data_IF_029570749948
#
_entry.id   IF_029570749948
#
_cell.length_a   1.000
_cell.length_b   1.000
_cell.length_c   1.000
_cell.angle_alpha   90.00
_cell.angle_beta   90.00
_cell.angle_gamma   90.00
#
_symmetry.space_group_name_H-M   'P 1'
#
loop_
_entity.id
_entity.type
_entity.pdbx_description
1 polymer ?
#
# COMPACT_ATOMS: atom_id res chain seq x y z
N UNK A 1 -9.98 21.60 -6.83
CA UNK A 1 -11.26 20.95 -7.60
C UNK A 1 -11.16 20.96 -8.88
N UNK A 2 -10.35 21.55 -9.46
CA UNK A 2 -9.56 22.15 -10.88
C UNK A 2 -8.98 20.52 -10.98
N UNK A 3 -7.94 20.29 -10.36
CA UNK A 3 -7.13 18.71 -10.59
C UNK A 3 -7.90 17.62 -10.32
N UNK A 4 -9.16 17.73 -9.64
CA UNK A 4 -10.07 16.46 -9.41
C UNK A 4 -11.18 16.11 -10.66
N UNK A 5 -11.41 17.28 -11.39
CA UNK A 5 -12.09 17.23 -12.48
C UNK A 5 -10.90 16.90 -13.81
N UNK A 6 -9.90 17.30 -13.70
CA UNK A 6 -8.86 16.06 -14.74
C UNK A 6 -8.59 15.31 -14.40
N UNK A 7 -8.47 14.47 -13.39
CA UNK A 7 -8.40 13.51 -13.03
C UNK A 7 -9.91 12.15 -13.51
N UNK A 8 -10.55 12.70 -13.21
CA UNK A 8 -12.16 12.44 -13.86
C UNK A 8 -11.66 12.14 -15.22
N UNK A 9 -11.71 13.12 -15.74
CA UNK A 9 -11.70 13.38 -17.42
C UNK A 9 -10.94 12.14 -18.00
N UNK A 10 -9.67 12.23 -17.41
CA UNK A 10 -8.64 11.68 -17.62
C UNK A 10 -8.97 9.68 -17.87
N UNK A 11 -9.64 9.23 -16.61
CA UNK A 11 -10.31 8.46 -16.23
C UNK A 11 -11.26 8.07 -17.55
N UNK A 12 -12.30 8.78 -17.55
CA UNK A 12 -13.34 9.06 -18.67
C UNK A 12 -12.98 8.27 -20.19
N UNK A 13 -11.64 9.25 -20.22
CA UNK A 13 -11.00 9.20 -21.64
C UNK A 13 -10.40 8.03 -21.85
N UNK A 14 -9.54 7.34 -20.81
CA UNK A 14 -8.81 5.76 -20.65
C UNK A 14 -10.17 5.04 -21.13
N UNK A 15 -11.09 5.01 -20.30
CA UNK A 15 -12.27 3.99 -20.63
C UNK A 15 -13.33 4.38 -21.71
N UNK A 16 -13.67 4.98 -22.54
CA UNK A 16 -14.60 5.31 -23.60
C UNK A 16 -13.85 5.86 -24.90
N UNK A 17 -12.54 6.50 -24.81
CA UNK A 17 -12.06 6.94 -25.94
C UNK A 17 -10.99 6.99 -26.10
N UNK A 18 -10.10 6.00 -25.23
CA UNK A 18 -8.87 5.71 -25.98
C UNK A 18 -8.24 4.90 -26.61
N UNK A 19 -7.63 4.88 -27.77
CA UNK A 19 -7.40 4.22 -29.09
C UNK A 19 -6.47 3.36 -28.44
N UNK A 20 -6.47 1.71 -29.36
CA UNK A 20 -5.43 0.85 -28.55
C UNK A 20 -3.94 1.48 -28.43
N UNK A 21 -3.90 2.14 -29.34
CA UNK A 21 -1.83 2.25 -30.16
C UNK A 21 -1.78 2.80 -28.59
N UNK A 22 -2.70 3.88 -27.91
CA UNK A 22 -2.01 4.74 -26.59
C UNK A 22 -2.44 4.00 -25.42
N UNK A 23 -3.67 2.75 -25.36
CA UNK A 23 -3.83 2.27 -24.17
C UNK A 23 -2.33 1.21 -23.52
N UNK A 24 -1.68 1.04 -23.76
CA UNK A 24 -0.16 0.65 -23.75
C UNK A 24 0.56 1.13 -23.17
N UNK A 25 0.73 2.62 -23.05
CA UNK A 25 1.29 3.73 -22.69
C UNK A 25 0.67 3.97 -21.56
N UNK A 26 -0.79 4.71 -21.82
CA UNK A 26 -1.35 4.36 -20.37
C UNK A 26 -1.62 3.91 -18.93
N UNK A 27 -1.77 1.90 -19.57
CA UNK A 27 -1.41 1.36 -18.82
C UNK A 27 -0.32 0.80 -17.89
N UNK A 28 0.93 1.32 -18.55
CA UNK A 28 2.17 1.15 -17.96
C UNK A 28 2.06 3.07 -16.55
N UNK A 29 1.86 4.09 -17.34
CA UNK A 29 1.43 5.12 -16.29
C UNK A 29 0.65 4.76 -15.54
N UNK A 30 -0.51 4.18 -15.50
CA UNK A 30 -1.44 4.12 -14.37
C UNK A 30 -0.46 2.79 -13.56
N UNK A 31 0.31 2.06 -13.76
CA UNK A 31 1.13 1.01 -13.05
C UNK A 31 2.02 1.52 -12.17
N UNK A 32 2.73 2.32 -12.99
CA UNK A 32 4.19 3.16 -12.53
C UNK A 32 3.18 4.14 -11.46
N UNK A 33 2.42 5.17 -11.58
CA UNK A 33 1.42 5.83 -10.55
C UNK A 33 1.32 4.87 -9.39
N UNK A 34 0.52 3.55 -9.61
CA UNK A 34 0.37 2.96 -8.34
C UNK A 34 1.03 2.45 -7.49
N UNK A 35 2.53 2.16 -8.24
CA UNK A 35 3.36 1.52 -7.59
C UNK A 35 4.18 2.49 -6.69
N UNK A 36 4.11 3.98 -7.37
CA UNK A 36 4.94 4.95 -6.41
C UNK A 36 3.96 5.29 -5.47
N UNK A 37 2.76 4.86 -5.27
CA UNK A 37 1.43 5.21 -4.46
C UNK A 37 1.67 4.34 -3.68
N UNK A 38 1.61 2.91 -3.27
CA UNK A 38 2.36 1.83 -3.00
C UNK A 38 3.31 1.86 -1.85
N UNK A 39 4.08 2.28 -2.48
CA UNK A 39 5.68 2.37 -2.29
C UNK A 39 5.82 3.86 -1.05
N UNK A 40 4.92 4.59 -1.45
CA UNK A 40 5.07 6.13 -0.26
C UNK A 40 3.76 5.84 0.82
N UNK A 41 3.06 5.10 0.60
CA UNK A 41 2.45 4.44 1.64
C UNK A 41 2.77 3.39 2.62
N UNK A 42 3.27 2.58 2.00
CA UNK A 42 4.63 1.61 2.72
C UNK A 42 5.81 2.40 3.68
N UNK A 43 6.19 3.27 2.94
CA UNK A 43 7.61 4.35 3.84
C UNK A 43 6.65 4.78 4.85
N UNK A 44 5.29 5.65 4.42
CA UNK A 44 4.74 6.25 5.26
C UNK A 44 3.91 4.96 6.75
N UNK A 45 3.55 4.06 6.70
CA UNK A 45 3.56 2.99 7.24
C UNK A 45 4.02 2.67 8.12
N UNK A 46 5.52 2.55 7.77
CA UNK A 46 6.79 1.95 8.67
C UNK A 46 6.99 3.61 9.45
N UNK A 47 6.87 4.78 8.97
CA UNK A 47 6.79 6.01 9.80
C UNK A 47 6.31 6.10 11.09
N UNK A 48 4.71 5.80 10.48
CA UNK A 48 3.95 5.49 11.68
C UNK A 48 3.93 4.60 12.37
N UNK A 49 4.05 2.91 12.61
CA UNK A 49 4.94 2.32 13.43
C UNK A 49 5.89 2.79 14.21
N UNK A 50 6.95 3.36 13.79
CA UNK A 50 8.04 4.43 14.72
C UNK A 50 7.01 5.30 15.86
N UNK A 51 6.24 6.15 15.37
CA UNK A 51 5.72 6.81 16.12
C UNK A 51 4.72 5.93 16.99
N UNK A 52 4.56 4.73 17.11
CA UNK A 52 3.45 3.97 18.05
C UNK A 52 3.67 4.16 19.48
N UNK A 53 2.68 3.84 20.36
CA UNK A 53 3.30 3.88 21.63
C UNK A 53 4.12 3.19 22.24
N UNK A 54 4.52 2.56 23.19
CA UNK A 54 5.58 2.06 23.60
C UNK A 54 5.31 0.29 24.34
N UNK A 55 4.29 0.92 24.76
CA UNK A 55 3.17 -0.23 24.31
C UNK A 55 2.75 -1.36 23.56
N UNK A 56 2.23 -0.62 22.53
CA UNK A 56 2.28 -1.43 20.90
C UNK A 56 3.41 -2.19 21.01
N UNK A 57 4.79 -1.70 21.05
CA UNK A 57 5.75 -2.55 21.03
C UNK A 57 6.17 -3.36 21.68
N UNK A 58 5.87 -3.24 23.15
CA UNK A 58 5.98 -4.17 24.19
C UNK A 58 4.94 -5.41 24.05
N UNK A 59 3.28 -5.13 23.80
CA UNK A 59 2.80 -5.79 23.34
C UNK A 59 2.98 -6.56 22.30
N UNK A 60 3.35 -6.34 21.18
CA UNK A 60 3.66 -7.32 20.01
C UNK A 60 4.89 -7.67 20.36
N UNK A 61 5.91 -7.75 21.54
CA UNK A 61 6.97 -8.51 21.24
C UNK A 61 5.99 -9.90 22.06
N UNK A 62 5.50 -9.65 23.33
CA UNK A 62 4.90 -10.26 24.26
C UNK A 62 4.24 -11.63 23.22
N UNK A 63 3.41 -11.21 22.55
CA UNK A 63 2.58 -12.03 21.43
C UNK A 63 3.44 -12.47 20.66
N UNK A 64 4.19 -12.31 20.31
CA UNK A 64 5.36 -13.31 19.30
C UNK A 64 5.97 -14.29 20.17
N UNK A 65 6.58 -13.73 21.94
CA UNK A 65 7.26 -14.80 22.93
C UNK A 65 5.64 -15.39 22.77
N UNK A 66 4.70 -15.00 23.61
CA UNK A 66 3.68 -16.04 23.73
C UNK A 66 3.64 -17.46 22.36
N UNK A 67 3.36 -16.72 21.52
CA UNK A 67 3.40 -17.86 19.96
C UNK A 67 4.73 -18.49 19.63
N UNK A 68 5.41 -18.33 20.04
CA UNK A 68 6.87 -19.11 20.13
C UNK A 68 6.73 -19.73 21.21
N UNK A 69 6.75 -19.85 22.28
CA UNK A 69 6.06 -20.49 23.69
C UNK A 69 5.69 -21.37 23.13
N UNK A 70 4.22 -21.43 22.50
CA UNK A 70 3.09 -22.70 22.30
C UNK A 70 3.84 -23.51 21.09
N UNK A 71 4.34 -22.86 20.21
CA UNK A 71 5.23 -23.97 19.33
C UNK A 71 6.07 -24.65 20.03
N UNK A 72 6.85 -24.17 21.00
CA UNK A 72 7.47 -25.08 21.85
C UNK A 72 7.52 -26.14 22.93
N UNK A 73 5.84 -25.51 23.01
CA UNK A 73 5.13 -26.41 23.92
C UNK A 73 5.08 -28.09 22.84
N UNK A 74 4.29 -27.70 21.49
CA UNK A 74 3.59 -28.39 20.84
C UNK A 74 4.94 -29.51 20.31
N UNK A 75 6.10 -29.27 20.61
CA UNK A 75 7.31 -29.66 19.64
C UNK A 75 7.92 -30.51 21.19
N UNK A 76 7.18 -30.76 22.36
CA UNK A 76 7.57 -31.83 23.44
C UNK A 76 6.71 -32.42 23.79
#
# INVERSE_FOLDING_TARGET
MFYLILAILLILFYVFAAPKAIKGTLNVMLLVFGLVLLFVLVLLAIISLTKSSKEFWVGSLLTFLGLWALVDLERL
#
